data_IF_062812093643
#
_entry.id   IF_062812093643
#
_cell.length_a   1.000
_cell.length_b   1.000
_cell.length_c   1.000
_cell.angle_alpha   90.00
_cell.angle_beta   90.00
_cell.angle_gamma   90.00
#
_symmetry.space_group_name_H-M   'P 1'
#
loop_
_entity.id
_entity.type
_entity.pdbx_description
1 polymer ?
#
# COMPACT_ATOMS: atom_id res chain seq x y z
N UNK A 1 -5.42 9.63 10.41
CA UNK A 1 -6.51 8.82 11.02
C UNK A 1 -7.07 7.82 10.66
N UNK A 2 -7.38 7.46 9.58
CA UNK A 2 -7.29 6.03 9.24
C UNK A 2 -6.42 4.76 9.59
N UNK A 3 -5.09 5.06 9.49
CA UNK A 3 -4.19 4.21 9.94
C UNK A 3 -4.16 4.00 11.63
N UNK A 4 -4.36 5.10 12.17
CA UNK A 4 -4.37 5.21 13.87
C UNK A 4 -6.09 4.28 13.94
N UNK A 5 -6.41 4.07 13.66
CA UNK A 5 -8.33 3.52 13.66
C UNK A 5 -7.50 1.60 13.24
N UNK A 6 -7.00 1.76 11.62
CA UNK A 6 -7.36 0.78 11.12
C UNK A 6 -6.26 -0.47 12.01
N UNK A 7 -5.40 0.08 13.18
CA UNK A 7 -4.31 -0.48 14.05
C UNK A 7 -5.47 -0.97 15.68
N UNK A 8 -5.90 -0.30 16.25
CA UNK A 8 -7.10 -0.02 16.92
C UNK A 8 -7.80 -1.67 16.69
N UNK A 9 -8.27 -1.88 15.45
CA UNK A 9 -9.10 -3.30 15.12
C UNK A 9 -7.71 -4.58 14.73
N UNK A 10 -6.43 -4.17 14.94
CA UNK A 10 -5.64 -5.02 14.25
C UNK A 10 -6.09 -6.38 15.07
N UNK A 11 -5.98 -6.30 16.57
CA UNK A 11 -6.97 -8.19 16.76
C UNK A 11 -7.85 -8.50 17.14
N UNK A 12 -8.81 -7.48 16.48
CA UNK A 12 -10.21 -8.31 16.35
C UNK A 12 -10.40 -8.98 15.03
N UNK A 13 -11.23 -10.39 15.61
CA UNK A 13 -10.86 -11.08 14.57
C UNK A 13 -12.00 -10.76 13.46
N UNK A 14 -12.02 -11.59 11.99
CA UNK A 14 -12.70 -10.84 10.98
C UNK A 14 -13.93 -11.69 10.85
N UNK A 15 -14.10 -12.49 11.17
CA UNK A 15 -15.18 -13.35 11.59
C UNK A 15 -15.62 -13.96 12.69
N UNK A 16 -17.11 -13.64 13.64
CA UNK A 16 -17.90 -12.88 12.87
C UNK A 16 -17.63 -11.30 12.18
N UNK A 17 -18.00 -10.77 11.25
CA UNK A 17 -17.31 -9.60 11.11
C UNK A 17 -18.05 -8.30 11.91
N UNK A 18 -18.71 -8.57 12.82
CA UNK A 18 -19.01 -7.45 13.45
C UNK A 18 -18.47 -6.46 14.46
N UNK A 19 -17.04 -7.23 14.80
CA UNK A 19 -16.28 -7.17 15.56
C UNK A 19 -15.01 -5.87 15.08
N UNK A 20 -15.57 -5.99 13.66
CA UNK A 20 -14.56 -4.97 12.12
C UNK A 20 -15.18 -3.94 11.56
N UNK A 21 -17.29 -4.00 11.78
CA UNK A 21 -17.72 -3.32 10.93
C UNK A 21 -17.88 -1.88 10.82
N UNK A 22 -17.42 -1.30 12.31
CA UNK A 22 -17.06 -0.02 11.97
C UNK A 22 -16.02 0.56 10.89
N UNK A 23 -14.79 -0.43 11.09
CA UNK A 23 -13.90 -0.50 10.24
C UNK A 23 -13.84 -0.82 8.82
N UNK A 24 -14.56 -1.35 8.93
CA UNK A 24 -14.86 -1.93 7.33
C UNK A 24 -15.83 -1.00 6.08
N UNK A 25 -17.10 -0.48 6.84
CA UNK A 25 -17.66 0.76 6.32
C UNK A 25 -16.84 2.33 6.15
N UNK A 26 -15.41 2.39 7.42
CA UNK A 26 -14.78 3.21 6.96
C UNK A 26 -13.63 3.05 5.98
N UNK A 27 -13.14 2.49 5.48
CA UNK A 27 -12.39 1.50 4.69
C UNK A 27 -13.11 1.61 3.08
N UNK A 28 -14.34 1.20 3.08
CA UNK A 28 -15.00 1.24 2.25
C UNK A 28 -15.21 2.98 1.22
N UNK A 29 -15.32 3.42 2.27
CA UNK A 29 -15.36 5.03 1.77
C UNK A 29 -13.85 5.56 1.90
N UNK A 30 -12.82 5.45 2.70
CA UNK A 30 -11.76 5.94 2.39
C UNK A 30 -11.18 5.55 1.02
N UNK A 31 -11.45 4.26 1.08
CA UNK A 31 -9.88 3.96 -0.10
C UNK A 31 -10.38 4.23 -2.14
N UNK A 32 -11.50 4.37 -2.00
CA UNK A 32 -11.57 5.07 -3.48
C UNK A 32 -10.87 6.64 -3.19
N UNK A 33 -11.19 7.37 -2.51
CA UNK A 33 -10.39 8.63 -2.08
C UNK A 33 -8.75 8.96 -2.04
N UNK A 34 -8.36 7.56 -1.35
CA UNK A 34 -7.02 7.12 -1.50
C UNK A 34 -5.85 7.01 -2.54
N UNK A 35 -6.89 5.76 -3.02
CA UNK A 35 -6.14 5.53 -4.49
C UNK A 35 -6.03 6.48 -5.70
N UNK A 36 -7.20 7.41 -5.71
CA UNK A 36 -7.37 8.00 -6.55
C UNK A 36 -6.12 9.19 -6.31
N UNK A 37 -5.79 9.62 -5.01
CA UNK A 37 -4.45 10.46 -4.50
C UNK A 37 -3.54 9.73 -5.15
N UNK A 38 -3.51 8.74 -4.96
CA UNK A 38 -2.40 7.85 -4.96
C UNK A 38 -1.47 7.85 -6.90
N UNK A 39 -3.15 7.96 -7.49
CA UNK A 39 -3.14 7.81 -9.04
C UNK A 39 -2.33 9.00 -9.28
N UNK A 40 -3.11 9.87 -8.54
CA UNK A 40 -2.42 11.76 -9.38
C UNK A 40 -0.95 11.46 -8.98
N UNK A 41 -0.63 11.08 -7.77
CA UNK A 41 0.88 11.57 -7.45
C UNK A 41 2.04 10.39 -8.81
N UNK A 42 1.02 9.88 -9.14
CA UNK A 42 2.15 8.96 -9.97
C UNK A 42 3.35 9.64 -11.01
N UNK A 43 2.87 10.66 -11.40
CA UNK A 43 4.18 11.93 -12.41
C UNK A 43 4.29 12.43 -11.50
N UNK A 44 3.80 12.50 -9.91
CA UNK A 44 4.88 13.81 -9.34
C UNK A 44 6.31 12.74 -9.27
N UNK A 45 7.41 13.55 -9.47
CA UNK A 45 8.49 12.52 -9.12
C UNK A 45 9.57 13.35 -7.87
N UNK A 46 8.56 14.72 -7.13
CA UNK A 46 9.17 15.53 -6.01
C UNK A 46 8.91 14.50 -4.95
N UNK A 47 10.22 14.49 -3.82
CA UNK A 47 10.41 13.76 -2.84
C UNK A 47 9.19 14.18 -1.74
N UNK A 48 8.36 15.07 -1.97
CA UNK A 48 7.21 15.30 -1.29
C UNK A 48 6.35 14.53 -1.41
N UNK A 49 5.83 13.75 -3.06
CA UNK A 49 4.92 13.49 -3.14
C UNK A 49 5.33 12.07 -3.20
N UNK A 50 6.61 11.39 -3.18
CA UNK A 50 6.99 10.28 -2.37
C UNK A 50 6.80 9.99 -0.96
N UNK A 51 7.16 10.95 -0.19
CA UNK A 51 6.79 10.89 0.94
C UNK A 51 5.29 10.83 1.02
N UNK A 52 3.87 11.42 0.43
CA UNK A 52 2.73 11.28 0.70
C UNK A 52 2.37 9.80 0.12
N UNK A 53 2.86 9.23 -0.92
CA UNK A 53 2.70 7.92 -1.76
C UNK A 53 3.57 7.06 -0.37
N UNK A 54 4.19 7.20 0.12
CA UNK A 54 4.54 6.11 0.90
C UNK A 54 3.19 6.04 2.20
N UNK A 55 2.70 7.37 2.79
CA UNK A 55 1.80 7.34 3.79
C UNK A 55 0.48 6.76 2.95
N UNK A 56 -0.13 6.60 2.67
CA UNK A 56 -0.83 6.20 1.08
C UNK A 56 -0.88 4.66 1.15
N UNK A 57 0.34 4.00 1.08
CA UNK A 57 0.93 2.42 0.84
C UNK A 57 0.80 2.54 2.59
N UNK A 58 1.42 2.69 3.64
CA UNK A 58 1.01 2.60 4.89
C UNK A 58 -0.61 2.81 5.56
N UNK A 59 -0.83 3.18 4.89
CA UNK A 59 -2.76 3.33 5.08
C UNK A 59 -3.28 2.12 4.51
N UNK A 60 -3.02 1.89 3.27
CA UNK A 60 -3.46 0.74 2.70
C UNK A 60 -2.97 -0.66 3.55
N UNK A 61 -1.68 -0.39 3.73
CA UNK A 61 -0.77 -2.06 4.28
C UNK A 61 -1.80 -2.31 6.01
N UNK A 62 -2.24 -0.95 6.81
CA UNK A 62 -2.81 -1.22 8.21
C UNK A 62 -3.87 -1.95 7.88
N UNK A 63 -4.52 -1.43 6.88
CA UNK A 63 -5.84 -2.24 6.57
C UNK A 63 -6.25 -3.46 5.90
N UNK A 64 -5.13 -3.57 5.60
CA UNK A 64 -5.12 -4.99 4.96
C UNK A 64 -3.90 -6.34 5.48
N UNK A 65 -2.78 -5.79 6.02
CA UNK A 65 -2.11 -6.84 6.41
C UNK A 65 -2.27 -7.96 7.39
N UNK A 66 -3.77 -8.02 7.64
CA UNK A 66 -4.22 -9.06 9.00
C UNK A 66 -5.23 -9.32 8.33
N UNK A 67 -6.20 -8.90 7.61
CA UNK A 67 -7.72 -9.44 6.91
C UNK A 67 -7.77 -8.14 5.85
N UNK A 68 -7.66 -9.23 4.35
CA UNK A 68 -8.82 -8.26 3.22
C UNK A 68 -9.86 -7.85 3.87
N UNK A 69 -10.30 -7.04 3.41
CA UNK A 69 -11.84 -6.39 3.44
C UNK A 69 -12.79 -6.87 2.43
N UNK A 70 -12.47 -8.80 2.35
CA UNK A 70 -12.89 -9.08 1.38
C UNK A 70 -14.97 -9.44 1.79
N UNK A 71 -15.16 -9.07 2.65
CA UNK A 71 -16.96 -8.97 3.05
C UNK A 71 -16.85 -7.46 2.25
N UNK A 72 -15.87 -6.83 2.06
CA UNK A 72 -16.68 -6.11 1.25
C UNK A 72 -15.96 -6.21 -0.48
N UNK A 73 -16.88 -5.94 -1.23
CA UNK A 73 -17.19 -6.91 -2.36
C UNK A 73 -15.54 -6.19 -2.74
N UNK A 74 -14.96 -6.90 -3.91
CA UNK A 74 -13.53 -6.54 -4.32
C UNK A 74 -13.06 -5.54 -5.04
N UNK A 75 -14.49 -5.46 -5.89
CA UNK A 75 -14.59 -4.23 -6.89
C UNK A 75 -14.66 -2.90 -5.90
N UNK A 76 -15.43 -2.94 -5.14
CA UNK A 76 -15.49 -1.82 -3.83
C UNK A 76 -14.39 -1.21 -3.36
N UNK A 77 -13.55 -2.23 -3.05
CA UNK A 77 -12.41 -1.70 -2.28
C UNK A 77 -11.29 -1.37 -3.66
N UNK A 78 -11.37 -1.90 -4.59
CA UNK A 78 -10.73 -1.47 -6.38
C UNK A 78 -9.10 -2.23 -6.41
N UNK A 79 -9.13 -3.27 -5.37
CA UNK A 79 -7.80 -4.26 -4.93
C UNK A 79 -6.86 -4.06 -6.66
N UNK A 80 -7.23 -4.58 -7.44
CA UNK A 80 -7.08 -5.09 -8.42
C UNK A 80 -6.15 -3.69 -8.94
N UNK A 81 -6.98 -2.54 -9.00
CA UNK A 81 -6.39 -1.13 -9.70
C UNK A 81 -5.71 -0.68 -8.31
N UNK A 82 -5.45 -0.73 -7.13
CA UNK A 82 -4.53 -0.51 -6.40
C UNK A 82 -2.75 -1.34 -6.55
N UNK A 83 -2.94 -2.96 -7.08
CA UNK A 83 -2.23 -3.84 -7.17
C UNK A 83 -1.78 -3.20 -8.70
N UNK A 84 -2.25 -3.07 -9.34
CA UNK A 84 -1.65 -2.49 -10.84
C UNK A 84 -0.92 -1.24 -10.78
N UNK A 85 -1.61 -0.06 -9.72
CA UNK A 85 -0.76 1.59 -9.87
C UNK A 85 0.69 0.40 -8.34
N UNK A 86 0.98 0.29 -7.63
CA UNK A 86 2.01 -0.75 -6.91
C UNK A 86 2.67 -1.51 -7.93
N UNK A 87 2.45 -2.02 -9.04
CA UNK A 87 2.88 -2.85 -9.95
C UNK A 87 4.08 -1.72 -10.65
N UNK A 88 3.17 -1.08 -11.65
CA UNK A 88 3.70 0.18 -11.99
C UNK A 88 4.80 1.13 -11.88
N UNK A 89 4.54 1.10 -10.21
CA UNK A 89 5.47 2.00 -9.53
C UNK A 89 6.62 1.30 -9.06
N UNK A 90 6.63 0.09 -8.92
CA UNK A 90 7.42 -1.09 -8.46
C UNK A 90 8.43 -0.82 -9.40
N UNK A 91 7.64 -1.22 -11.01
CA UNK A 91 8.34 -0.70 -12.21
C UNK A 91 9.65 0.07 -12.62
N UNK A 92 9.07 0.76 -11.91
CA UNK A 92 9.61 2.73 -12.67
C UNK A 92 11.20 2.54 -11.88
N UNK A 93 12.24 2.39 -12.56
CA UNK A 93 13.49 2.66 -12.84
C UNK A 93 13.73 3.94 -11.61
N UNK A 94 14.69 3.32 -10.95
CA UNK A 94 14.78 5.08 -9.96
C UNK A 94 17.02 5.11 -10.12
N UNK A 95 16.96 6.42 -10.49
CA UNK A 95 18.46 6.76 -11.00
C UNK A 95 19.43 6.46 -10.22
N UNK A 96 20.80 6.62 -10.52
CA UNK A 96 21.64 6.03 -9.12
C UNK A 96 22.00 7.61 -8.78
N UNK A 97 23.16 7.22 -8.07
CA UNK A 97 23.44 9.16 -7.32
C UNK A 97 24.67 9.18 -8.22
N UNK A 98 24.19 10.51 -8.79
CA UNK A 98 25.05 11.44 -9.81
C UNK A 98 24.40 11.12 -11.33
N UNK A 99 23.80 10.15 -11.66
CA UNK A 99 23.12 10.13 -12.78
C UNK A 99 21.91 10.99 -13.20
N UNK A 100 22.03 11.69 -14.28
CA UNK A 100 20.95 12.58 -14.64
C UNK A 100 19.71 11.79 -15.50
N UNK A 101 18.88 11.75 -14.09
CA UNK A 101 17.71 10.88 -14.19
C UNK A 101 16.74 11.75 -13.05
N UNK A 102 14.99 11.30 -13.32
CA UNK A 102 14.28 11.56 -12.29
C UNK A 102 14.04 10.47 -11.64
N UNK A 103 13.86 10.23 -10.57
CA UNK A 103 14.10 11.63 -8.87
C UNK A 103 15.24 11.70 -9.19
N UNK A 104 14.90 13.12 -9.29
CA UNK A 104 16.93 13.65 -8.85
C UNK A 104 16.79 13.64 -7.08
N UNK A 105 18.46 13.84 -6.65
CA UNK A 105 18.53 13.62 -5.55
C UNK A 105 18.89 12.85 -4.80
N UNK A 106 19.14 11.53 -5.43
CA UNK A 106 19.33 10.45 -4.72
C UNK A 106 20.93 10.35 -3.69
N UNK A 107 20.96 10.34 -2.55
CA UNK A 107 22.33 10.50 -1.48
C UNK A 107 23.05 9.53 -2.26
N UNK A 108 24.43 9.98 -2.27
CA UNK A 108 25.48 8.73 -2.49
C UNK A 108 26.14 8.30 -1.22
N UNK A 109 25.91 8.56 0.11
CA UNK A 109 25.73 8.31 1.27
C UNK A 109 24.69 6.48 1.35
N UNK A 110 25.13 5.47 1.88
CA UNK A 110 24.18 4.65 2.03
C UNK A 110 23.26 4.90 2.93
N UNK A 111 23.29 5.21 3.86
CA UNK A 111 22.29 5.57 5.29
C UNK A 111 21.40 6.87 4.69
N UNK A 112 22.02 8.05 4.10
CA UNK A 112 20.72 8.72 3.52
C UNK A 112 20.46 7.96 2.78
N UNK A 113 20.83 7.53 1.96
CA UNK A 113 19.91 6.92 0.55
C UNK A 113 18.66 5.78 1.11
N UNK A 114 18.74 5.18 2.50
CA UNK A 114 17.75 4.58 3.03
C UNK A 114 16.94 5.67 3.52
N UNK A 115 17.40 6.50 3.61
CA UNK A 115 15.98 7.79 4.32
C UNK A 115 15.20 8.30 2.99
N UNK A 116 15.93 8.12 1.95
CA UNK A 116 15.25 9.10 0.84
C UNK A 116 14.16 8.25 0.40
N UNK A 117 12.86 9.62 0.12
CA UNK A 117 11.38 9.12 0.29
C UNK A 117 11.25 7.71 -1.11
N UNK A 118 11.85 8.15 -1.93
CA UNK A 118 11.84 6.86 -2.90
C UNK A 118 11.95 5.66 -2.94
N UNK A 119 12.71 5.33 -2.04
CA UNK A 119 13.54 4.44 -1.59
C UNK A 119 12.51 3.37 -0.63
N UNK A 120 12.31 4.28 0.63
CA UNK A 120 11.24 3.77 1.31
C UNK A 120 9.66 3.49 0.82
N UNK A 121 9.30 4.39 -0.45
CA UNK A 121 8.07 3.65 -1.38
C UNK A 121 8.18 2.75 -2.07
N UNK A 122 9.55 2.10 -2.42
CA UNK A 122 9.63 1.14 -2.98
C UNK A 122 9.77 -0.31 -1.97
N UNK A 123 10.61 0.14 -0.74
CA UNK A 123 10.20 -1.10 -0.09
C UNK A 123 8.76 -1.32 0.69
N UNK A 124 8.03 -0.36 0.70
CA UNK A 124 6.77 -0.82 1.52
C UNK A 124 6.28 -1.24 0.03
N UNK A 125 5.88 -0.89 -1.34
CA UNK A 125 5.46 -1.36 -2.11
C UNK A 125 5.39 -3.00 -2.58
N UNK A 126 7.31 -3.45 -2.29
CA UNK A 126 7.55 -4.50 -2.14
C UNK A 126 7.13 -5.93 -1.21
N UNK A 127 6.99 -4.94 0.38
CA UNK A 127 6.65 -5.32 1.49
C UNK A 127 4.64 -6.13 1.56
N UNK A 128 4.10 -5.26 0.96
CA UNK A 128 3.03 -5.17 0.54
C UNK A 128 2.78 -6.45 -0.87
N UNK A 129 3.58 -6.25 -1.72
CA UNK A 129 3.24 -7.31 -2.77
C UNK A 129 3.76 -8.87 -2.39
N UNK A 130 4.78 -8.82 -1.97
CA UNK A 130 5.17 -10.33 -0.94
C UNK A 130 4.50 -10.96 -0.13
N UNK A 131 3.45 -9.97 0.89
CA UNK A 131 2.74 -10.06 1.53
C UNK A 131 1.28 -10.58 0.98
N UNK A 132 0.57 -9.78 -0.05
CA UNK A 132 -0.12 -10.92 -1.06
C UNK A 132 0.06 -12.08 -1.95
N UNK A 133 1.07 -11.64 -2.00
CA UNK A 133 1.52 -13.22 -2.92
C UNK A 133 1.53 -14.45 -1.89
N UNK A 134 2.17 -14.15 -1.19
CA UNK A 134 2.46 -15.50 0.03
C UNK A 134 0.98 -15.78 1.06
N UNK A 135 0.71 -14.54 1.09
CA UNK A 135 -1.22 -15.37 1.34
C UNK A 135 -1.89 -15.15 0.79
N UNK A 136 -2.14 -14.97 -0.28
CA UNK A 136 -3.34 -15.19 -1.84
C UNK A 136 -2.66 -15.49 -2.94
N UNK A 137 -1.62 -15.66 -3.16
CA UNK A 137 -1.10 -16.30 -4.04
C UNK A 137 -1.09 -17.65 -4.83
N UNK A 138 -1.53 -18.50 -3.20
CA UNK A 138 -1.48 -19.87 -2.99
C UNK A 138 -2.94 -20.45 -3.41
N UNK A 139 -3.16 -21.06 -4.33
CA UNK A 139 -4.72 -21.68 -4.86
C UNK A 139 -5.25 -22.67 -4.11
N UNK A 140 -3.98 -23.19 -2.82
CA UNK A 140 -4.77 -24.25 -1.91
C UNK A 140 -5.16 -23.37 -0.48
N UNK A 141 -4.70 -21.89 -0.51
CA UNK A 141 -5.46 -21.55 0.37
C UNK A 141 -7.01 -20.48 0.53
N UNK A 142 -7.59 -20.81 -1.21
CA UNK A 142 -8.83 -19.90 -1.43
C UNK A 142 -9.70 -20.44 -0.90
N UNK A 143 -9.78 -21.79 -0.62
CA UNK A 143 -11.26 -22.59 0.48
C UNK A 143 -10.83 -22.71 1.45
N UNK A 144 -9.54 -21.69 2.54
CA UNK A 144 -9.37 -22.52 4.17
C UNK A 144 -10.20 -20.71 4.78
N UNK A 145 -10.26 -19.98 4.16
CA UNK A 145 -10.97 -18.69 4.14
C UNK A 145 -12.75 -18.42 3.69
N UNK A 146 -13.17 -19.36 3.13
CA UNK A 146 -14.67 -19.43 3.10
C UNK A 146 -15.06 -20.03 4.11
#
# INVERSE_FOLDING_TARGET
ALRKLAKRYEFKPANPPEGRAPLLDLIARAFPLLRQLFENLMTNLSDEAAAIQNLCLKTFWSCTQFHLPLQVDPAAVGLEHWLRLMGQLLARRLPEPGEDGEPRGQPEDPEDRRQWPHWKVKKWLMQIISRFFSRYGNPNYADAEA
#
